data_IF_985646747409
#
_entry.id   IF_985646747409
#
_cell.length_a   1.000
_cell.length_b   1.000
_cell.length_c   1.000
_cell.angle_alpha   90.00
_cell.angle_beta   90.00
_cell.angle_gamma   90.00
#
_symmetry.space_group_name_H-M   'P 1'
#
loop_
_entity.id
_entity.type
_entity.pdbx_description
1 polymer ?
#
# COMPACT_ATOMS: atom_id res chain seq x y z
N UNK A 1 4.37 -16.22 22.54
CA UNK A 1 3.50 -16.46 21.67
C UNK A 1 4.43 -15.73 20.19
N UNK A 2 4.68 -16.85 19.40
CA UNK A 2 5.46 -16.68 17.80
C UNK A 2 4.22 -16.14 16.84
N UNK A 3 4.82 -15.64 16.04
CA UNK A 3 3.83 -15.09 15.31
C UNK A 3 3.07 -16.05 14.38
N UNK A 4 3.49 -17.28 14.64
CA UNK A 4 2.77 -18.26 13.82
C UNK A 4 1.23 -18.77 14.69
N UNK A 5 1.52 -18.06 16.14
CA UNK A 5 0.52 -18.25 16.56
C UNK A 5 -0.80 -17.20 16.52
N UNK A 6 -0.45 -16.12 15.95
CA UNK A 6 -1.67 -15.40 15.83
C UNK A 6 -2.40 -15.47 14.92
N UNK A 7 -3.56 -14.91 15.20
CA UNK A 7 -5.03 -14.76 14.19
C UNK A 7 -4.68 -13.81 12.74
N UNK A 8 -5.24 -14.10 11.82
CA UNK A 8 -4.56 -13.33 10.21
C UNK A 8 -4.70 -11.49 10.74
N UNK A 9 -5.84 -11.24 11.95
CA UNK A 9 -6.12 -9.74 12.09
C UNK A 9 -5.24 -9.20 13.36
N UNK A 10 -4.44 -10.43 13.83
CA UNK A 10 -3.26 -9.84 14.84
C UNK A 10 -2.24 -9.44 14.58
N UNK A 11 -1.75 -10.43 13.41
CA UNK A 11 -0.58 -10.40 11.74
C UNK A 11 -0.76 -9.18 11.70
N UNK A 12 -2.09 -8.75 10.44
CA UNK A 12 -2.07 -7.51 10.13
C UNK A 12 -1.92 -6.06 11.20
N UNK A 13 -2.19 -6.31 12.27
CA UNK A 13 -2.13 -5.29 12.86
C UNK A 13 -0.87 -5.22 14.07
N UNK A 14 -0.04 -6.18 13.85
CA UNK A 14 1.59 -6.34 14.17
C UNK A 14 2.14 -5.41 13.19
N UNK A 15 1.78 -5.98 12.04
CA UNK A 15 2.28 -5.36 10.49
C UNK A 15 2.67 -3.19 10.45
N UNK A 16 0.88 -3.63 11.07
CA UNK A 16 1.01 -1.85 10.98
C UNK A 16 1.62 -1.07 12.22
N UNK A 17 1.53 -2.01 12.58
CA UNK A 17 2.64 -1.64 14.36
C UNK A 17 4.05 -1.32 13.83
N UNK A 18 4.44 -1.95 13.15
CA UNK A 18 5.83 -2.41 12.45
C UNK A 18 6.33 -0.72 11.77
N UNK A 19 5.32 -0.43 10.95
CA UNK A 19 5.50 0.15 9.68
C UNK A 19 5.10 1.75 10.44
N UNK A 20 4.22 2.15 11.55
CA UNK A 20 3.81 3.20 12.37
C UNK A 20 5.25 3.60 13.18
N UNK A 21 5.76 2.53 13.85
CA UNK A 21 7.05 2.84 14.64
C UNK A 21 8.02 3.58 13.84
N UNK A 22 8.09 3.19 12.43
CA UNK A 22 9.02 4.21 11.84
C UNK A 22 8.86 5.41 11.59
N UNK A 23 8.08 5.97 12.06
CA UNK A 23 7.07 7.50 12.23
C UNK A 23 7.56 8.29 10.38
N UNK A 24 6.96 7.59 9.56
CA UNK A 24 6.86 7.80 7.76
C UNK A 24 6.27 9.37 7.77
N UNK A 25 6.40 10.39 7.19
CA UNK A 25 5.77 11.63 6.79
C UNK A 25 4.68 10.71 5.53
N UNK A 26 4.79 10.19 4.78
CA UNK A 26 3.92 9.67 4.26
C UNK A 26 3.68 8.03 4.08
N UNK A 27 2.83 7.74 4.79
CA UNK A 27 2.02 6.42 4.98
C UNK A 27 0.91 6.06 3.95
N UNK A 28 1.77 4.96 3.15
CA UNK A 28 0.22 4.33 2.44
C UNK A 28 -0.16 3.13 3.34
N UNK A 29 -1.40 2.76 3.04
CA UNK A 29 -2.12 1.66 3.69
C UNK A 29 -3.17 0.99 2.71
N UNK A 30 -2.79 -0.11 2.20
CA UNK A 30 -3.71 -0.82 1.24
C UNK A 30 -4.36 -1.76 2.45
N UNK A 31 -6.01 -1.64 2.15
CA UNK A 31 -6.85 -2.89 3.23
C UNK A 31 -6.54 -2.87 4.42
N UNK A 32 -5.96 -2.46 5.16
CA UNK A 32 -4.78 -2.94 5.89
C UNK A 32 -6.22 -3.32 7.45
N UNK A 33 -7.63 -2.72 7.24
CA UNK A 33 -8.37 -3.12 8.12
C UNK A 33 -9.71 -4.07 6.89
N UNK A 34 -9.21 -4.71 6.11
CA UNK A 34 -10.29 -6.07 5.36
C UNK A 34 -10.09 -7.11 6.12
N UNK A 35 -11.75 -7.42 7.10
CA UNK A 35 -11.70 -8.33 7.32
C UNK A 35 -11.37 -8.48 8.89
N UNK A 36 -11.65 -7.04 8.84
CA UNK A 36 -11.65 -6.47 11.21
C UNK A 36 -13.23 -6.38 11.17
N UNK A 37 -13.60 -6.92 12.36
CA UNK A 37 -15.13 -6.33 13.02
C UNK A 37 -15.44 -4.48 12.73
N UNK A 38 -16.29 -4.40 12.58
CA UNK A 38 -16.16 -2.19 12.21
C UNK A 38 -16.04 -1.82 13.93
N UNK A 39 -15.55 -2.22 14.48
CA UNK A 39 -15.18 -1.66 15.91
C UNK A 39 -13.74 -1.59 16.17
N UNK A 40 -12.78 -2.82 15.60
CA UNK A 40 -11.77 -2.65 15.11
C UNK A 40 -11.23 -1.90 14.02
N UNK A 41 -12.01 -1.90 12.91
CA UNK A 41 -11.89 -0.79 11.53
C UNK A 41 -11.52 0.54 12.00
N UNK A 42 -13.21 0.77 12.92
CA UNK A 42 -13.11 2.59 13.82
C UNK A 42 -11.36 2.85 14.68
N UNK A 43 -11.49 1.79 15.52
CA UNK A 43 -9.88 2.46 16.35
C UNK A 43 -8.41 2.36 15.33
N UNK A 44 -8.77 1.59 14.47
CA UNK A 44 -7.34 1.76 13.25
C UNK A 44 -7.61 2.57 12.14
N UNK A 45 -8.88 2.92 12.56
CA UNK A 45 -8.91 4.49 10.82
C UNK A 45 -8.86 5.77 12.40
N UNK A 46 -9.33 5.55 13.77
CA UNK A 46 -8.44 6.46 14.73
C UNK A 46 -7.11 7.16 14.46
N UNK A 47 -6.42 5.67 14.71
CA UNK A 47 -4.89 5.66 14.45
C UNK A 47 -4.67 6.82 13.46
N UNK A 48 -5.06 6.34 12.32
CA UNK A 48 -4.47 7.10 11.36
C UNK A 48 -4.96 8.64 11.09
N UNK A 49 -6.08 8.71 12.05
CA UNK A 49 -6.00 10.33 12.10
C UNK A 49 -5.30 11.16 12.96
N UNK A 50 -5.45 10.25 14.09
CA UNK A 50 -4.20 10.73 14.93
C UNK A 50 -3.02 11.00 14.45
N UNK A 51 -2.23 9.92 13.87
CA UNK A 51 -0.94 10.11 12.87
C UNK A 51 -1.06 11.82 11.83
N UNK A 52 -2.20 11.47 11.06
CA UNK A 52 -2.54 12.57 10.07
C UNK A 52 -2.60 13.99 10.77
N UNK A 53 -3.21 14.48 11.72
CA UNK A 53 -2.65 15.31 12.88
C UNK A 53 -1.83 15.75 13.32
N UNK A 54 -1.38 14.80 13.70
CA UNK A 54 0.19 14.96 13.75
C UNK A 54 1.49 15.36 12.81
N UNK A 55 0.91 16.32 11.60
CA UNK A 55 1.25 16.68 10.62
C UNK A 55 1.97 15.79 9.56
N UNK A 56 1.74 14.35 9.99
CA UNK A 56 1.69 13.28 8.41
C UNK A 56 0.66 13.36 7.81
N UNK A 57 1.33 12.72 6.48
CA UNK A 57 -0.37 11.83 5.19
C UNK A 57 -0.17 10.63 5.23
N UNK A 58 -1.32 9.90 5.46
CA UNK A 58 -2.48 8.93 5.64
C UNK A 58 -2.55 8.79 4.07
N UNK A 59 -2.59 7.49 3.50
CA UNK A 59 -3.43 7.48 2.28
C UNK A 59 -3.84 5.69 2.57
N UNK A 60 -5.32 6.02 2.83
CA UNK A 60 -5.70 4.71 3.01
C UNK A 60 -6.35 4.01 2.31
N UNK A 61 -6.50 3.07 1.26
CA UNK A 61 -7.13 2.03 0.16
C UNK A 61 -8.00 1.66 1.17
N UNK A 62 -9.07 1.87 0.63
CA UNK A 62 -10.59 0.60 1.70
C UNK A 62 -11.98 0.66 1.16
N UNK A 63 -12.41 -0.44 0.83
CA UNK A 63 -13.65 -0.82 0.42
C UNK A 63 -14.63 -0.42 1.61
N UNK A 64 -14.37 -0.67 3.12
CA UNK A 64 -15.24 0.11 3.84
C UNK A 64 -15.62 1.52 4.54
N UNK A 65 -16.53 1.71 3.66
CA UNK A 65 -16.79 3.12 3.82
C UNK A 65 -17.53 3.80 5.18
N UNK A 66 -18.22 3.29 5.83
CA UNK A 66 -18.83 3.37 7.30
C UNK A 66 -17.90 4.39 7.98
N UNK A 67 -16.48 3.99 8.20
CA UNK A 67 -15.59 4.68 8.90
C UNK A 67 -14.45 6.09 8.05
N UNK A 68 -15.37 5.94 6.99
CA UNK A 68 -13.72 7.36 5.86
C UNK A 68 -15.08 8.27 6.48
N UNK A 69 -16.32 8.88 6.70
CA UNK A 69 -16.69 10.10 6.72
C UNK A 69 -16.47 10.68 8.38
N UNK A 70 -15.78 9.72 8.78
CA UNK A 70 -15.62 10.32 10.53
C UNK A 70 -14.38 10.28 10.65
N UNK A 71 -13.50 9.82 10.10
CA UNK A 71 -11.61 9.92 10.18
C UNK A 71 -11.09 9.99 9.08
N UNK A 72 -11.81 10.18 7.57
CA UNK A 72 -10.77 11.28 6.62
C UNK A 72 -11.18 12.27 6.13
N UNK A 73 -10.05 13.02 6.05
CA UNK A 73 -10.13 14.52 5.81
C UNK A 73 -10.77 14.76 4.34
N UNK A 74 -10.25 13.95 3.60
CA UNK A 74 -10.42 13.87 2.29
C UNK A 74 -10.79 12.34 1.59
N UNK A 75 -11.33 12.18 0.83
CA UNK A 75 -11.99 10.63 -0.14
C UNK A 75 -11.25 11.62 -1.53
N UNK A 76 -11.04 10.21 -2.07
CA UNK A 76 -10.60 10.15 -3.76
C UNK A 76 -11.58 8.79 -4.18
N UNK A 77 -12.04 9.51 -5.21
CA UNK A 77 -13.38 8.03 -5.72
C UNK A 77 -13.18 8.00 -6.89
N UNK A 78 -12.61 6.41 -7.13
CA UNK A 78 -12.24 5.95 -8.82
C UNK A 78 -13.04 5.63 -9.05
N UNK A 79 -13.75 5.48 -10.72
CA UNK A 79 -14.55 4.86 -10.70
C UNK A 79 -14.10 3.24 -11.21
N UNK A 80 -14.93 2.49 -12.30
CA UNK A 80 -13.96 1.43 -12.73
C UNK A 80 -13.14 1.76 -14.08
N UNK A 81 -11.85 0.60 -14.17
CA UNK A 81 -11.00 1.22 -14.90
C UNK A 81 -9.97 2.49 -14.16
N UNK A 82 -10.21 2.77 -13.03
CA UNK A 82 -9.58 3.78 -12.53
C UNK A 82 -9.46 5.31 -13.17
N UNK A 83 -10.60 5.43 -13.59
CA UNK A 83 -11.08 6.93 -13.94
C UNK A 83 -11.50 7.60 -12.43
N UNK A 84 -10.69 9.00 -12.78
CA UNK A 84 -11.33 9.79 -11.48
C UNK A 84 -12.04 10.16 -11.33
N UNK A 85 -13.30 9.84 -10.19
CA UNK A 85 -14.41 10.88 -10.11
C UNK A 85 -14.75 11.73 -9.42
N UNK A 86 -13.91 11.99 -9.02
CA UNK A 86 -14.06 12.65 -7.03
C UNK A 86 -12.86 12.95 -6.86
N UNK A 87 -12.62 14.38 -5.84
CA UNK A 87 -11.51 14.08 -5.03
C UNK A 87 -12.63 15.59 -4.16
N UNK A 88 -12.66 15.17 -2.95
CA UNK A 88 -12.75 16.09 -1.82
C UNK A 88 -13.09 15.71 -0.16
N UNK A 89 -14.11 16.35 0.22
CA UNK A 89 -14.21 15.61 1.26
C UNK A 89 -15.39 14.61 1.53
N UNK A 90 -16.03 14.24 2.30
CA UNK A 90 -16.77 12.98 2.57
C UNK A 90 -18.39 13.66 1.63
N UNK A 91 -18.66 15.10 2.74
CA UNK A 91 -20.00 15.74 2.87
C UNK A 91 -19.91 16.36 0.68
N UNK A 92 -19.03 16.77 0.68
CA UNK A 92 -19.03 17.31 -0.63
C UNK A 92 -19.17 16.23 -2.00
N UNK A 93 -18.79 14.95 -1.26
CA UNK A 93 -18.86 13.73 -2.60
C UNK A 93 -20.17 13.49 -2.02
N UNK A 94 -21.26 13.82 -1.18
CA UNK A 94 -22.62 13.13 -1.19
C UNK A 94 -23.08 14.11 -1.99
N UNK A 95 -23.32 15.00 -1.94
CA UNK A 95 -23.50 16.39 -2.64
C UNK A 95 -23.67 16.28 -4.33
N UNK A 96 -22.16 16.09 -4.20
CA UNK A 96 -21.89 15.73 -5.89
C UNK A 96 -22.16 14.59 -6.75
N UNK A 97 -22.46 13.49 -5.98
CA UNK A 97 -22.90 12.26 -6.16
C UNK A 97 -24.50 11.94 -6.30
N UNK A 98 -25.20 13.37 -5.23
CA UNK A 98 -26.66 13.27 -5.03
C UNK A 98 -26.91 12.11 -3.94
N UNK A 99 -26.13 11.16 -2.82
CA UNK A 99 -26.44 10.30 -2.33
C UNK A 99 -26.51 10.67 -0.78
N UNK A 100 -27.14 9.53 -0.01
CA UNK A 100 -27.55 9.82 1.43
C UNK A 100 -26.09 9.36 2.24
N UNK A 101 -25.45 8.51 1.90
CA UNK A 101 -24.32 7.90 2.23
C UNK A 101 -23.45 7.23 1.59
N UNK A 102 -21.90 7.68 1.87
CA UNK A 102 -20.99 7.18 1.11
C UNK A 102 -21.09 5.81 0.51
N UNK A 103 -21.60 4.95 1.04
CA UNK A 103 -21.89 3.57 0.54
C UNK A 103 -22.59 4.06 -0.45
N UNK A 104 -23.53 4.43 -0.91
CA UNK A 104 -24.57 4.57 -1.80
C UNK A 104 -23.48 4.90 -3.66
N UNK A 105 -22.43 5.24 -3.40
CA UNK A 105 -21.99 5.57 -4.28
C UNK A 105 -21.24 4.59 -5.48
N UNK A 106 -20.84 3.43 -5.03
CA UNK A 106 -21.06 2.34 -6.01
C UNK A 106 -22.22 2.01 -6.63
N UNK A 107 -23.26 2.39 -6.25
CA UNK A 107 -24.63 2.14 -7.07
C UNK A 107 -24.31 2.57 -8.21
N UNK A 108 -24.22 4.47 -7.75
CA UNK A 108 -24.38 5.69 -8.35
C UNK A 108 -23.08 5.77 -9.82
N UNK A 109 -22.11 5.05 -9.40
CA UNK A 109 -21.04 5.11 -10.44
C UNK A 109 -21.38 3.98 -11.73
N UNK A 110 -22.48 3.26 -11.23
CA UNK A 110 -22.88 2.58 -12.85
C UNK A 110 -24.10 3.03 -13.27
N UNK A 111 -24.57 4.32 -13.12
CA UNK A 111 -25.57 5.11 -13.41
C UNK A 111 -24.96 5.66 -14.83
N UNK A 112 -23.57 5.75 -15.10
CA UNK A 112 -23.22 6.61 -16.56
C UNK A 112 -21.46 5.59 -16.64
N UNK A 113 -21.47 5.91 -17.75
CA UNK A 113 -20.06 5.67 -18.02
C UNK A 113 -18.74 6.10 -16.92
N UNK A 114 -17.76 5.64 -16.88
CA UNK A 114 -16.27 5.68 -16.28
C UNK A 114 -15.75 6.81 -16.58
N UNK A 115 -16.22 6.85 -18.06
CA UNK A 115 -15.20 8.44 -18.62
C UNK A 115 -16.18 9.67 -18.82
N UNK A 116 -17.48 9.52 -17.83
CA UNK A 116 -18.51 10.63 -18.49
C UNK A 116 -18.17 11.33 -16.72
N UNK A 117 -18.01 10.02 -15.73
CA UNK A 117 -17.66 10.50 -14.39
C UNK A 117 -16.58 11.32 -13.96
N UNK A 118 -15.28 11.24 -15.14
CA UNK A 118 -14.33 11.50 -14.95
C UNK A 118 -14.12 13.08 -15.64
N UNK A 119 -14.71 13.15 -17.04
CA UNK A 119 -15.04 14.00 -17.70
C UNK A 119 -16.02 15.30 -17.12
N UNK A 120 -17.39 14.69 -16.36
CA UNK A 120 -17.88 15.98 -15.69
C UNK A 120 -16.91 16.59 -14.52
N UNK A 121 -16.36 15.35 -13.73
CA UNK A 121 -15.36 16.30 -12.71
C UNK A 121 -14.05 16.98 -13.06
N UNK A 122 -13.65 16.60 -14.58
CA UNK A 122 -12.29 17.16 -15.05
C UNK A 122 -12.91 18.64 -15.72
N UNK A 123 -14.54 19.00 -15.58
CA UNK A 123 -15.08 20.37 -15.85
C UNK A 123 -15.22 21.20 -14.57
N UNK A 124 -15.06 20.51 -13.36
CA UNK A 124 -15.67 21.39 -12.63
C UNK A 124 -14.05 22.50 -11.75
N UNK A 125 -14.95 23.19 -11.39
CA UNK A 125 -13.84 24.31 -10.59
C UNK A 125 -12.63 23.64 -9.71
N UNK A 126 -13.14 22.75 -8.79
CA UNK A 126 -12.60 21.95 -8.06
C UNK A 126 -11.50 21.13 -8.43
N UNK A 127 -11.90 20.37 -9.65
CA UNK A 127 -10.56 19.96 -10.40
C UNK A 127 -9.53 21.05 -10.96
N UNK A 128 -10.12 21.90 -11.41
CA UNK A 128 -8.90 22.81 -12.73
C UNK A 128 -8.25 23.54 -11.49
N UNK A 129 -8.68 24.16 -10.29
CA UNK A 129 -7.88 24.61 -9.22
C UNK A 129 -6.87 23.91 -8.18
N UNK A 130 -7.12 22.52 -8.04
CA UNK A 130 -6.82 21.26 -7.64
C UNK A 130 -5.05 20.94 -8.52
N UNK A 131 -5.90 20.77 -10.23
CA UNK A 131 -4.89 20.57 -11.20
C UNK A 131 -3.81 21.25 -11.48
N UNK A 132 -3.71 22.40 -11.39
CA UNK A 132 -3.34 23.66 -11.80
C UNK A 132 -2.24 23.60 -9.97
N UNK A 133 -2.39 23.59 -9.26
CA UNK A 133 -1.36 22.91 -7.74
C UNK A 133 -0.70 21.99 -8.13
N UNK A 134 -0.98 21.09 -8.64
CA UNK A 134 0.04 19.69 -8.89
C UNK A 134 0.79 19.84 -9.60
N UNK A 135 0.26 20.57 -10.66
CA UNK A 135 1.29 20.89 -11.89
C UNK A 135 2.38 22.19 -11.96
N UNK A 136 2.26 23.03 -10.60
CA UNK A 136 2.96 24.14 -10.40
C UNK A 136 4.16 23.27 -9.35
N UNK A 137 3.85 21.97 -8.24
CA UNK A 137 4.19 21.44 -7.32
C UNK A 137 5.96 20.24 -8.69
N UNK A 138 4.77 19.94 -9.60
CA UNK A 138 5.64 18.92 -10.16
C UNK A 138 6.73 19.61 -11.24
N UNK A 139 6.82 20.86 -11.93
CA UNK A 139 7.14 21.86 -12.60
C UNK A 139 8.93 21.97 -11.48
N UNK A 140 8.07 22.54 -9.95
CA UNK A 140 9.35 22.76 -9.01
C UNK A 140 10.35 21.00 -8.97
N UNK A 141 9.61 20.35 -8.88
CA UNK A 141 9.65 19.00 -8.32
C UNK A 141 10.75 18.01 -9.72
N UNK A 142 10.17 18.52 -10.63
CA UNK A 142 11.17 18.23 -12.06
C UNK A 142 12.76 18.68 -12.14
N UNK A 143 12.32 20.32 -11.77
CA UNK A 143 14.01 21.02 -11.41
C UNK A 143 15.05 20.61 -10.63
N UNK A 144 14.06 20.03 -9.53
CA UNK A 144 14.97 19.57 -8.87
C UNK A 144 15.70 17.81 -8.14
N UNK A 145 14.81 17.06 -9.39
CA UNK A 145 15.25 15.63 -9.70
C UNK A 145 16.49 15.87 -11.04
N UNK A 146 16.24 16.97 -11.66
CA UNK A 146 17.22 17.45 -12.63
C UNK A 146 18.49 17.57 -12.03
N UNK A 147 18.55 18.13 -10.90
CA UNK A 147 19.73 18.80 -10.05
C UNK A 147 20.38 17.21 -9.33
N UNK A 148 19.48 16.07 -9.39
CA UNK A 148 19.85 15.36 -8.24
C UNK A 148 20.44 13.95 -9.27
N UNK A 149 20.52 14.01 -10.00
CA UNK A 149 20.82 12.93 -11.26
C UNK A 149 22.13 12.50 -10.97
N UNK A 150 22.90 11.12 -10.21
CA UNK A 150 23.81 11.28 -10.32
C UNK A 150 24.90 10.73 -11.62
N UNK A 151 25.64 11.77 -11.48
CA UNK A 151 25.73 11.86 -12.74
C UNK A 151 26.92 10.84 -13.19
N UNK A 152 27.54 9.46 -12.30
CA UNK A 152 28.46 8.96 -12.61
C UNK A 152 27.87 7.26 -12.45
N UNK A 153 27.91 7.03 -13.14
CA UNK A 153 28.05 4.56 -13.12
C UNK A 153 28.76 3.94 -12.20
N UNK A 154 29.69 4.87 -11.41
CA UNK A 154 30.37 4.15 -10.40
C UNK A 154 29.12 4.42 -9.12
N UNK A 155 28.66 5.33 -9.05
CA UNK A 155 27.07 5.47 -7.91
C UNK A 155 26.04 4.35 -8.10
N UNK A 156 25.80 4.21 -9.28
CA UNK A 156 24.64 3.25 -9.34
C UNK A 156 25.16 1.88 -9.59
N UNK A 157 26.06 1.41 -9.55
CA UNK A 157 27.26 0.69 -9.43
C UNK A 157 27.42 0.06 -8.12
N UNK A 158 27.43 0.99 -7.04
CA UNK A 158 27.73 1.43 -5.54
C UNK A 158 26.49 1.10 -4.82
N UNK A 159 25.18 1.55 -5.67
CA UNK A 159 23.92 0.87 -4.98
C UNK A 159 23.54 -0.07 -5.37
N UNK A 160 23.70 -0.70 -6.70
CA UNK A 160 23.33 -2.08 -7.02
C UNK A 160 24.52 -3.33 -6.16
N UNK A 161 25.44 -2.67 -6.29
CA UNK A 161 26.16 -3.68 -5.20
C UNK A 161 25.78 -4.19 -3.23
N UNK A 162 25.80 -2.93 -2.65
CA UNK A 162 24.91 -2.55 -1.50
C UNK A 162 23.57 -3.32 -1.66
N UNK A 163 22.61 -3.33 -2.57
CA UNK A 163 21.18 -3.58 -2.55
C UNK A 163 21.19 -5.24 -2.45
N UNK A 164 22.43 -5.84 -4.01
CA UNK A 164 22.53 -6.92 -3.53
C UNK A 164 22.89 -7.39 -2.54
N UNK A 165 24.11 -6.95 -1.93
CA UNK A 165 24.43 -7.72 0.04
C UNK A 165 23.44 -7.80 0.20
N UNK A 166 22.78 -6.46 0.86
CA UNK A 166 21.61 -6.87 1.67
C UNK A 166 20.58 -7.51 1.58
N UNK A 167 20.38 -8.19 -0.21
CA UNK A 167 19.17 -9.14 0.12
C UNK A 167 19.82 -10.55 0.13
N UNK A 168 21.20 -10.38 -0.16
CA UNK A 168 21.57 -12.03 -0.02
C UNK A 168 22.03 -12.34 1.11
N UNK A 169 21.88 -10.86 2.23
CA UNK A 169 22.32 -11.52 3.39
C UNK A 169 20.67 -11.68 3.97
N UNK A 170 19.73 -11.35 4.00
CA UNK A 170 18.05 -11.54 4.45
C UNK A 170 17.67 -12.90 3.65
N UNK A 171 18.18 -13.26 2.44
CA UNK A 171 18.09 -14.55 2.21
C UNK A 171 18.94 -15.54 2.76
N UNK A 172 20.12 -15.24 3.43
CA UNK A 172 20.75 -16.01 4.40
C UNK A 172 20.25 -16.35 6.19
N UNK A 173 19.80 -15.36 6.37
CA UNK A 173 18.87 -15.32 7.61
C UNK A 173 17.41 -15.79 7.73
N UNK A 174 16.74 -15.99 6.31
CA UNK A 174 15.68 -16.83 6.13
C UNK A 174 16.26 -17.92 5.83
N UNK A 175 17.06 -18.51 4.80
CA UNK A 175 17.53 -19.92 5.27
C UNK A 175 18.03 -20.07 6.15
N UNK A 176 18.72 -20.23 6.84
CA UNK A 176 19.18 -20.66 8.27
C UNK A 176 18.13 -20.19 9.35
N UNK A 177 17.23 -19.77 9.59
CA UNK A 177 16.53 -19.56 10.77
C UNK A 177 15.00 -21.03 10.62
N UNK A 178 15.71 -21.18 9.27
CA UNK A 178 14.57 -22.71 8.40
C UNK A 178 15.32 -24.03 8.79
N UNK A 179 16.12 -24.25 9.91
CA UNK A 179 16.84 -25.51 10.29
C UNK A 179 16.04 -26.59 9.98
N UNK A 180 14.48 -26.77 9.88
CA UNK A 180 13.85 -28.13 9.27
C UNK A 180 13.86 -28.05 8.17
N UNK A 181 14.16 -27.35 7.20
CA UNK A 181 13.99 -27.27 6.13
C UNK A 181 15.57 -27.86 5.10
N UNK A 182 16.46 -26.95 6.11
CA UNK A 182 17.98 -27.66 5.80
C UNK A 182 18.04 -28.77 5.96
N UNK A 183 17.62 -29.53 7.30
CA UNK A 183 17.56 -30.89 7.31
C UNK A 183 17.27 -31.80 6.41
N UNK A 184 15.88 -31.20 5.99
CA UNK A 184 15.15 -32.18 5.17
C UNK A 184 15.89 -32.23 3.54
N UNK A 185 16.47 -31.12 3.14
CA UNK A 185 17.09 -30.95 1.81
C UNK A 185 18.40 -31.44 1.77
N UNK A 186 19.26 -31.51 3.05
CA UNK A 186 20.44 -32.26 3.24
C UNK A 186 20.08 -33.97 3.35
N UNK A 187 18.93 -34.43 3.76
CA UNK A 187 18.79 -36.19 3.78
C UNK A 187 18.58 -35.98 2.16
N UNK A 188 17.09 -35.42 1.50
CA UNK A 188 17.33 -36.08 0.19
C UNK A 188 18.30 -36.14 -0.06
N UNK A 189 19.47 -34.79 -0.67
CA UNK A 189 20.56 -35.25 -1.16
C UNK A 189 21.72 -36.41 -1.05
N UNK A 190 21.58 -36.67 0.24
CA UNK A 190 21.98 -38.30 0.80
C UNK A 190 20.95 -39.39 0.21
N UNK A 191 19.82 -39.34 0.32
CA UNK A 191 18.68 -40.55 -0.49
C UNK A 191 19.03 -40.56 -1.62
N UNK A 192 19.30 -39.30 -2.82
CA UNK A 192 19.81 -39.56 -3.84
C UNK A 192 21.02 -40.12 -4.67
N UNK A 193 21.93 -39.56 -3.70
CA UNK A 193 23.29 -40.10 -3.78
C UNK A 193 23.37 -41.37 -3.72
N UNK A 194 22.76 -42.36 -2.56
CA UNK A 194 22.50 -43.69 -2.17
C UNK A 194 21.73 -44.38 -3.28
N UNK A 195 20.97 -43.44 -3.79
CA UNK A 195 19.96 -44.47 -5.00
C UNK A 195 20.79 -44.02 -6.59
N UNK A 196 21.60 -43.85 -6.68
CA UNK A 196 22.75 -43.27 -7.57
C UNK A 196 23.44 -44.29 -7.56
N UNK A 197 24.07 -44.46 -6.27
CA UNK A 197 25.28 -45.56 -6.12
C UNK A 197 24.39 -47.17 -6.08
N UNK A 198 23.35 -46.79 -5.55
CA UNK A 198 22.88 -48.43 -5.94
C UNK A 198 22.55 -49.19 -6.94
N UNK A 199 21.84 -47.67 -8.32
CA UNK A 199 21.74 -48.25 -9.42
C UNK A 199 22.87 -48.27 -10.22
N UNK A 200 23.68 -47.39 -10.14
CA UNK A 200 25.36 -47.08 -11.26
C UNK A 200 26.26 -47.97 -10.40
N UNK A 201 26.45 -48.35 -9.07
CA UNK A 201 27.28 -48.58 -8.82
C UNK A 201 27.71 -50.24 -8.97
N UNK A 202 28.50 -50.21 -9.95
CA UNK A 202 29.10 -51.78 -9.89
C UNK A 202 30.23 -51.85 -9.71
#
# INVERSE_FOLDING_TARGET
TTIKDLSGGQIKRASLANEIISQPNLLFVDEATSGLDEHTDGEIMQIFREIAEGGKTVVCITHNLTNVEKFCHKVVILAPGGFLAFVGTAEEAREYFTIDTLGDVYVRLRDKESKEWRDEFAATTEYREMYAEVQKHQRKSKNQIERRRPSSLTQKMATFVRQLSLLSQRGWEIQLSDLKSLFVMGLQCVFVALLICILFGE
#
